data_IF_298749762030
#
_entry.id   IF_298749762030
#
_cell.length_a   1.000
_cell.length_b   1.000
_cell.length_c   1.000
_cell.angle_alpha   90.00
_cell.angle_beta   90.00
_cell.angle_gamma   90.00
#
_symmetry.space_group_name_H-M   'P 1'
#
loop_
_entity.id
_entity.type
_entity.pdbx_description
1 polymer ?
#
# COMPACT_ATOMS: atom_id res chain seq x y z
N UNK A 1 12.83 12.26 7.60
CA UNK A 1 11.27 11.60 7.80
C UNK A 1 12.29 10.01 7.88
N UNK A 2 11.65 9.21 9.12
CA UNK A 2 11.18 7.89 9.24
C UNK A 2 10.23 6.95 8.48
N UNK A 3 10.35 6.20 7.62
CA UNK A 3 9.21 5.68 6.88
C UNK A 3 9.22 4.16 7.29
N UNK A 4 8.36 3.59 7.95
CA UNK A 4 7.91 1.95 8.24
C UNK A 4 6.77 1.56 7.14
N UNK A 5 7.66 0.09 6.93
CA UNK A 5 7.00 -0.81 6.46
C UNK A 5 6.22 -2.23 6.84
N UNK A 6 4.71 -2.58 6.71
CA UNK A 6 4.23 -3.99 7.16
C UNK A 6 4.04 -4.13 5.96
N UNK A 7 3.93 -5.58 5.97
CA UNK A 7 3.14 -6.59 4.91
C UNK A 7 1.48 -6.68 5.45
N UNK A 8 0.70 -6.24 4.26
CA UNK A 8 -0.48 -6.32 4.55
C UNK A 8 -1.49 -7.27 5.25
N UNK A 9 -0.64 -8.73 4.64
CA UNK A 9 -0.96 -10.10 5.14
C UNK A 9 -0.40 -10.43 5.84
N UNK A 10 1.11 -10.17 6.52
CA UNK A 10 1.96 -10.61 7.18
C UNK A 10 1.30 -11.85 8.53
N UNK A 11 1.54 -12.31 8.39
CA UNK A 11 0.89 -13.71 9.14
C UNK A 11 2.17 -14.02 10.59
N UNK A 12 1.97 -15.07 11.46
CA UNK A 12 2.93 -15.34 12.19
C UNK A 12 3.86 -16.47 11.74
N UNK A 13 4.88 -15.95 11.32
CA UNK A 13 5.82 -16.87 10.54
C UNK A 13 6.69 -16.09 8.94
N UNK A 14 6.03 -15.83 8.85
CA UNK A 14 6.39 -15.23 7.37
C UNK A 14 7.55 -14.92 7.19
N UNK A 15 8.21 -14.02 8.49
CA UNK A 15 9.41 -13.62 8.06
C UNK A 15 9.73 -12.41 7.36
N UNK A 16 8.22 -11.61 7.39
CA UNK A 16 8.67 -9.81 6.60
C UNK A 16 10.03 -9.57 6.71
N UNK A 17 10.66 -9.33 5.83
CA UNK A 17 12.09 -8.18 6.50
C UNK A 17 12.96 -9.14 6.19
N UNK A 18 13.09 -10.62 6.01
CA UNK A 18 13.75 -11.62 5.52
C UNK A 18 14.76 -10.85 5.02
N UNK A 19 15.22 -10.21 3.67
CA UNK A 19 15.57 -9.65 2.86
C UNK A 19 14.81 -8.52 1.95
N UNK A 20 15.95 -7.48 2.19
CA UNK A 20 15.89 -5.59 1.56
C UNK A 20 16.93 -5.36 0.68
N UNK A 21 16.04 -5.02 -0.32
CA UNK A 21 16.97 -4.49 -1.41
C UNK A 21 16.11 -3.23 -2.02
N UNK A 22 16.86 -2.14 -1.95
CA UNK A 22 16.37 -0.60 -2.02
C UNK A 22 16.99 -0.09 -4.03
N UNK A 23 16.17 0.59 -4.42
CA UNK A 23 16.44 1.17 -5.84
C UNK A 23 15.63 2.27 -5.66
N UNK A 24 16.25 3.28 -6.12
CA UNK A 24 15.92 4.29 -6.07
C UNK A 24 15.12 5.04 -4.93
N UNK A 25 13.22 5.22 -5.24
CA UNK A 25 12.09 5.79 -4.61
C UNK A 25 11.85 4.00 -4.21
N UNK A 26 12.62 3.02 -4.20
CA UNK A 26 11.43 1.79 -4.13
C UNK A 26 12.17 0.92 -3.20
N UNK A 27 11.56 0.06 -2.54
CA UNK A 27 12.02 -1.16 -1.77
C UNK A 27 11.16 -1.99 -2.06
N UNK A 28 12.02 -3.22 -2.37
CA UNK A 28 11.09 -4.32 -2.13
C UNK A 28 11.78 -5.55 -1.21
N UNK A 29 10.92 -6.27 -0.40
CA UNK A 29 10.76 -6.55 0.63
C UNK A 29 10.16 -8.23 0.63
N UNK A 30 11.73 -9.03 1.21
CA UNK A 30 10.56 -10.51 1.08
C UNK A 30 10.13 -11.32 2.24
N UNK A 31 9.57 -11.82 2.22
CA UNK A 31 8.99 -13.00 3.45
C UNK A 31 8.77 -14.26 2.91
N UNK A 32 9.98 -14.46 3.64
CA UNK A 32 10.39 -16.54 3.07
C UNK A 32 9.30 -16.71 3.40
N UNK A 33 8.66 -17.07 4.75
CA UNK A 33 7.96 -17.92 5.10
C UNK A 33 6.77 -17.63 4.78
N UNK A 34 6.37 -16.70 4.06
CA UNK A 34 4.90 -16.78 4.07
C UNK A 34 4.28 -17.79 2.95
N UNK A 35 2.87 -18.48 3.11
CA UNK A 35 2.85 -19.57 2.61
C UNK A 35 0.97 -19.56 2.51
N UNK A 36 0.71 -18.28 1.81
CA UNK A 36 -0.43 -18.16 1.03
C UNK A 36 -0.86 -18.77 0.16
N UNK A 37 0.48 -18.95 -0.90
CA UNK A 37 0.37 -19.96 -1.95
C UNK A 37 0.84 -21.33 -2.09
N UNK A 38 0.75 -21.90 -0.88
CA UNK A 38 1.62 -23.21 -0.33
C UNK A 38 2.72 -23.03 0.74
N UNK A 39 3.41 -24.17 1.20
CA UNK A 39 3.90 -24.05 2.29
C UNK A 39 5.23 -23.30 2.14
N UNK A 40 5.84 -22.55 2.83
CA UNK A 40 6.86 -21.15 2.61
C UNK A 40 7.44 -20.97 1.69
N UNK A 41 6.38 -20.74 0.70
CA UNK A 41 6.36 -20.45 -0.63
C UNK A 41 6.88 -19.42 -0.93
N UNK A 42 6.79 -18.36 -0.23
CA UNK A 42 7.62 -16.85 0.09
C UNK A 42 6.64 -15.86 -0.42
N UNK A 43 6.63 -14.68 -0.15
CA UNK A 43 6.22 -13.14 -0.84
C UNK A 43 7.14 -12.23 -1.07
N UNK A 44 7.07 -11.51 -2.18
CA UNK A 44 7.78 -9.95 -1.68
C UNK A 44 7.05 -9.11 -2.31
N UNK A 45 7.06 -7.62 -1.75
CA UNK A 45 6.27 -6.77 -1.55
C UNK A 45 7.66 -5.43 -1.99
N UNK A 46 6.88 -4.70 -3.03
CA UNK A 46 6.54 -3.94 -3.72
C UNK A 46 6.26 -2.05 -3.12
N UNK A 47 7.37 -1.41 -2.59
CA UNK A 47 6.48 -0.10 -1.49
C UNK A 47 7.45 0.99 -2.39
N UNK A 48 6.36 2.19 -2.78
CA UNK A 48 7.23 3.80 -2.88
C UNK A 48 7.98 4.02 -1.46
N UNK A 49 9.29 4.65 -1.07
CA UNK A 49 10.12 5.51 -0.62
C UNK A 49 10.02 6.68 -1.38
N UNK A 50 8.75 7.50 -1.51
CA UNK A 50 8.74 8.43 -1.34
C UNK A 50 9.19 9.54 -0.64
N UNK A 51 10.41 9.65 -0.83
CA UNK A 51 10.29 11.47 0.30
C UNK A 51 9.70 12.48 -0.45
N UNK A 52 8.29 12.49 0.03
CA UNK A 52 7.38 12.96 0.07
C UNK A 52 7.92 14.60 1.13
N UNK A 53 8.70 15.50 0.48
CA UNK A 53 8.97 16.40 0.83
C UNK A 53 8.26 17.20 1.19
N UNK A 54 7.82 17.67 2.47
CA UNK A 54 6.34 17.96 2.90
C UNK A 54 6.34 19.60 2.21
N UNK A 55 5.14 19.36 0.89
CA UNK A 55 4.91 20.96 0.69
C UNK A 55 4.81 21.95 1.20
N UNK A 56 5.63 22.78 1.58
CA UNK A 56 5.06 23.79 1.72
C UNK A 56 4.11 24.64 1.61
N UNK A 57 3.53 25.12 2.67
CA UNK A 57 1.78 25.17 2.86
C UNK A 57 1.52 25.94 1.78
N UNK A 58 1.80 26.58 1.05
CA UNK A 58 2.05 27.44 0.11
C UNK A 58 1.65 26.83 -1.47
N UNK A 59 1.95 25.16 -1.49
CA UNK A 59 1.67 24.20 -2.82
C UNK A 59 0.04 24.00 -2.61
N UNK A 60 -1.00 23.75 -0.73
CA UNK A 60 -1.75 23.40 -0.70
C UNK A 60 -2.78 23.93 -1.61
N UNK A 61 -2.76 24.91 -2.32
CA UNK A 61 -3.91 25.79 -3.21
C UNK A 61 -4.49 24.37 -4.67
N UNK A 62 -3.83 23.51 -4.98
CA UNK A 62 -3.80 22.86 -5.95
C UNK A 62 -4.09 21.05 -5.74
N UNK A 63 -4.74 20.78 -4.64
CA UNK A 63 -5.12 19.29 -4.29
C UNK A 63 -5.97 19.09 -3.62
N UNK A 64 -7.20 19.88 -3.30
CA UNK A 64 -8.29 20.15 -2.92
C UNK A 64 -9.31 19.92 -3.40
N UNK A 65 -9.31 19.36 -4.83
CA UNK A 65 -9.71 19.28 -6.25
C UNK A 65 -10.62 17.66 -6.42
N UNK A 66 -10.38 16.62 -5.95
CA UNK A 66 -10.52 15.61 -6.86
C UNK A 66 -10.81 14.29 -6.13
N UNK A 67 -11.74 14.22 -4.75
CA UNK A 67 -12.17 13.22 -4.76
C UNK A 67 -13.85 13.11 -4.69
N UNK A 68 -14.57 13.63 -5.36
CA UNK A 68 -15.32 13.32 -4.99
C UNK A 68 -16.09 11.76 -5.82
N UNK A 69 -16.07 10.89 -4.71
CA UNK A 69 -17.01 9.75 -4.47
C UNK A 69 -18.47 10.13 -4.56
N UNK A 70 -19.04 9.92 -6.01
CA UNK A 70 -20.65 9.88 -6.03
C UNK A 70 -21.25 8.54 -6.31
N UNK A 71 -21.75 8.62 -4.55
CA UNK A 71 -22.70 7.43 -4.05
C UNK A 71 -23.89 7.65 -4.98
N UNK A 72 -24.24 6.98 -6.13
CA UNK A 72 -25.36 7.22 -6.87
C UNK A 72 -25.78 5.44 -6.42
N UNK A 73 -26.56 5.53 -5.72
CA UNK A 73 -27.49 4.36 -5.17
C UNK A 73 -28.83 4.44 -5.64
N UNK A 74 -29.06 3.75 -7.30
CA UNK A 74 -30.81 3.93 -7.17
C UNK A 74 -30.72 2.43 -7.10
N UNK A 75 -32.11 2.22 -6.17
CA UNK A 75 -32.59 0.79 -5.63
C UNK A 75 -33.73 1.34 -6.55
N UNK A 76 -33.52 0.87 -7.86
CA UNK A 76 -34.97 -0.15 -8.49
C UNK A 76 -36.05 0.35 -8.17
N UNK A 77 -37.11 0.64 -8.56
CA UNK A 77 -38.22 0.32 -9.31
C UNK A 77 -38.81 -0.91 -9.26
N UNK A 78 -39.28 -1.95 -8.22
CA UNK A 78 -40.03 -2.64 -8.15
C UNK A 78 -41.52 -2.04 -7.77
N UNK A 79 -42.37 -1.88 -8.95
CA UNK A 79 -43.45 -2.93 -9.69
C UNK A 79 -44.77 -3.12 -8.40
N UNK A 80 -45.59 -2.20 -8.96
CA UNK A 80 -47.35 -2.59 -8.38
C UNK A 80 -47.46 -2.53 -7.42
#
# INVERSE_FOLDING_TARGET
MLQEFTAPDGSAGDQFGYSVALMDNTALIGSLGDDDKGINSGSAYLFATNPQSTPEPSSLLGIAGTFAIAALSRKKQQKK
#
